data_IF_921392128353
#
_entry.id   IF_921392128353
#
_cell.length_a   1.000
_cell.length_b   1.000
_cell.length_c   1.000
_cell.angle_alpha   90.00
_cell.angle_beta   90.00
_cell.angle_gamma   90.00
#
_symmetry.space_group_name_H-M   'P 1'
#
loop_
_entity.id
_entity.type
_entity.pdbx_description
1 polymer ?
#
# COMPACT_ATOMS: atom_id res chain seq x y z
N UNK A 1 -13.48 0.72 -34.24
CA UNK A 1 -12.18 0.12 -33.34
C UNK A 1 -12.75 1.24 -32.35
N UNK A 2 -13.28 0.84 -30.91
CA UNK A 2 -13.82 1.27 -29.66
C UNK A 2 -12.23 1.68 -29.33
N UNK A 3 -12.08 2.86 -28.22
CA UNK A 3 -10.86 3.03 -28.20
C UNK A 3 -10.53 2.25 -26.58
N UNK A 4 -9.03 1.92 -26.97
CA UNK A 4 -8.22 0.95 -26.02
C UNK A 4 -7.70 2.28 -25.17
N UNK A 5 -8.48 3.67 -25.17
CA UNK A 5 -7.46 4.56 -24.21
C UNK A 5 -8.87 5.03 -23.28
N UNK A 6 -9.71 4.25 -23.38
CA UNK A 6 -10.80 4.70 -22.31
C UNK A 6 -11.13 3.86 -21.11
N UNK A 7 -10.20 2.55 -21.29
CA UNK A 7 -10.17 1.52 -20.16
C UNK A 7 -9.41 1.84 -18.77
N UNK A 8 -7.74 2.48 -19.55
CA UNK A 8 -7.13 2.98 -18.49
C UNK A 8 -7.70 4.16 -17.53
N UNK A 9 -7.85 5.30 -18.39
CA UNK A 9 -8.65 6.26 -18.18
C UNK A 9 -10.00 6.11 -16.88
N UNK A 10 -10.36 5.12 -16.22
CA UNK A 10 -11.23 4.94 -15.46
C UNK A 10 -9.93 4.58 -13.61
N UNK A 11 -9.72 3.80 -14.35
CA UNK A 11 -8.26 3.31 -13.12
C UNK A 11 -7.70 4.54 -11.88
N UNK A 12 -6.86 5.58 -13.29
CA UNK A 12 -5.96 6.83 -12.28
C UNK A 12 -7.40 7.98 -11.36
N UNK A 13 -8.35 7.73 -11.97
CA UNK A 13 -9.27 8.40 -11.19
C UNK A 13 -9.58 7.86 -9.76
N UNK A 14 -9.11 6.82 -9.43
CA UNK A 14 -9.61 5.95 -7.99
C UNK A 14 -8.92 6.03 -7.21
N UNK A 15 -7.14 6.02 -7.59
CA UNK A 15 -6.51 6.41 -6.09
C UNK A 15 -6.61 7.51 -5.11
N UNK A 16 -7.12 6.79 -3.76
CA UNK A 16 -7.26 7.79 -2.82
C UNK A 16 -5.76 8.41 -2.03
N UNK A 17 -4.57 8.08 -3.20
CA UNK A 17 -3.25 8.22 -2.34
C UNK A 17 -2.54 7.53 -2.90
N UNK A 18 -1.31 8.47 -3.13
CA UNK A 18 -0.12 8.18 -3.86
C UNK A 18 1.40 7.81 -2.58
N UNK A 19 1.98 7.27 -2.50
CA UNK A 19 3.17 7.11 -2.25
C UNK A 19 4.20 8.50 -2.52
N UNK A 20 4.60 9.00 -1.69
CA UNK A 20 6.22 9.78 -1.79
C UNK A 20 6.78 9.85 -3.45
N UNK A 21 7.09 8.86 -3.74
CA UNK A 21 7.65 8.96 -4.94
C UNK A 21 6.65 8.79 -6.25
N UNK A 22 5.51 8.41 -5.84
CA UNK A 22 4.68 8.64 -7.23
C UNK A 22 4.60 7.85 -7.84
N UNK A 23 4.94 6.29 -7.14
CA UNK A 23 4.92 5.56 -8.46
C UNK A 23 3.86 4.16 -7.98
N UNK A 24 3.51 4.32 -6.47
CA UNK A 24 2.68 2.81 -6.05
C UNK A 24 1.16 4.02 -5.72
N UNK A 25 0.26 4.36 -6.43
CA UNK A 25 -1.53 4.22 -6.07
C UNK A 25 -1.82 3.39 -5.29
N UNK A 26 -2.71 3.74 -4.38
CA UNK A 26 -3.09 3.31 -3.09
C UNK A 26 -5.26 3.48 -3.42
N UNK A 27 -5.89 2.24 -3.73
CA UNK A 27 -7.50 2.39 -3.97
C UNK A 27 -7.98 2.81 -2.23
N UNK A 28 -9.60 2.98 -1.95
CA UNK A 28 -9.98 2.65 -0.71
C UNK A 28 -10.44 1.39 -0.48
N UNK A 29 -10.40 0.81 -1.37
CA UNK A 29 -10.56 -0.42 -0.96
C UNK A 29 -9.79 -1.60 0.20
N UNK A 30 -10.12 -2.48 1.02
CA UNK A 30 -9.45 -2.76 2.03
C UNK A 30 -9.35 -4.51 1.88
N UNK A 31 -8.47 -4.96 1.51
CA UNK A 31 -8.41 -6.39 1.21
C UNK A 31 -8.08 -7.47 2.57
N UNK A 32 -7.73 -7.09 3.84
CA UNK A 32 -7.24 -7.15 5.21
C UNK A 32 -7.23 -5.88 6.26
N UNK A 33 -7.74 -6.14 7.39
CA UNK A 33 -7.49 -5.95 8.63
C UNK A 33 -7.07 -7.00 9.75
N UNK A 34 -5.85 -6.12 10.40
CA UNK A 34 -5.34 -7.01 11.43
C UNK A 34 -5.17 -6.02 13.09
N UNK A 35 -4.38 -6.22 13.81
CA UNK A 35 -4.41 -5.49 15.00
C UNK A 35 -3.69 -4.15 14.45
N UNK A 36 -2.52 -4.21 13.89
CA UNK A 36 -0.92 -3.27 13.53
C UNK A 36 -1.77 -2.95 12.67
N UNK A 37 -2.39 -3.61 11.40
CA UNK A 37 -2.18 -3.02 9.62
C UNK A 37 -3.28 -3.04 8.97
N UNK A 38 -3.80 -2.24 8.24
CA UNK A 38 -4.13 -2.15 7.28
C UNK A 38 -3.76 -2.60 5.90
N UNK A 39 -4.32 -3.25 5.19
CA UNK A 39 -3.61 -3.87 4.12
C UNK A 39 -4.65 -3.45 3.30
N UNK A 40 -4.78 -2.38 2.00
CA UNK A 40 -5.50 -2.24 0.98
C UNK A 40 -4.86 -2.59 -0.42
N UNK A 41 -5.77 -2.09 -1.76
CA UNK A 41 -5.51 -2.60 -3.17
C UNK A 41 -4.79 -1.75 -3.34
N UNK A 42 -3.34 -1.88 -4.14
CA UNK A 42 -2.77 -0.55 -4.19
C UNK A 42 -2.12 -1.17 -5.96
N UNK A 43 -1.49 0.05 -6.49
CA UNK A 43 -0.89 -0.49 -7.99
C UNK A 43 0.30 -0.12 -7.91
N UNK A 44 1.32 -0.49 -8.97
CA UNK A 44 2.93 -0.21 -9.30
C UNK A 44 2.24 0.03 -10.76
N UNK A 45 2.60 1.74 -10.84
CA UNK A 45 2.24 2.21 -12.21
C UNK A 45 3.45 1.58 -13.22
N UNK A 46 4.74 1.82 -12.66
CA UNK A 46 5.43 1.57 -13.78
C UNK A 46 5.36 -0.25 -13.95
N UNK A 47 5.17 -1.16 -13.28
CA UNK A 47 5.28 -2.45 -13.57
C UNK A 47 4.09 -3.03 -14.38
N UNK A 48 3.24 -1.69 -14.15
CA UNK A 48 1.81 -2.13 -14.59
C UNK A 48 0.92 -3.31 -13.66
N UNK A 49 1.32 -3.54 -12.24
CA UNK A 49 0.72 -4.94 -11.41
C UNK A 49 0.16 -4.49 -10.40
N UNK A 50 -1.35 -4.92 -9.91
CA UNK A 50 -1.53 -5.50 -8.60
C UNK A 50 -0.69 -5.44 -7.49
N UNK A 51 -0.89 -4.42 -6.29
CA UNK A 51 -0.06 -4.47 -5.28
C UNK A 51 -0.70 -4.82 -4.24
N UNK A 52 -0.08 -5.43 -2.45
CA UNK A 52 -0.90 -5.02 -1.48
C UNK A 52 -0.33 -3.81 -0.86
N UNK A 53 -0.64 -2.80 -0.50
CA UNK A 53 -0.56 -1.58 0.32
C UNK A 53 -0.53 -1.66 1.65
N UNK A 54 0.23 -2.17 2.36
CA UNK A 54 0.08 -2.30 3.94
C UNK A 54 0.63 -0.88 4.62
N UNK A 55 -0.83 -0.19 5.16
CA UNK A 55 -0.69 0.94 6.01
C UNK A 55 -0.55 0.51 7.73
N UNK A 56 0.45 1.06 8.17
CA UNK A 56 0.61 1.01 9.66
C UNK A 56 0.12 2.37 10.53
N UNK A 57 -0.38 2.37 11.13
CA UNK A 57 -0.31 3.87 11.88
C UNK A 57 0.96 3.91 12.92
N UNK A 58 1.97 4.72 13.12
CA UNK A 58 2.91 4.63 13.81
C UNK A 58 2.55 5.21 15.14
N UNK A 59 1.46 5.68 15.60
CA UNK A 59 1.06 6.72 16.78
C UNK A 59 1.00 5.29 17.65
N UNK A 60 0.01 4.36 17.53
CA UNK A 60 -0.24 3.54 18.57
C UNK A 60 1.40 2.79 18.75
N UNK A 61 2.32 2.84 17.71
CA UNK A 61 3.75 2.01 18.30
C UNK A 61 4.77 2.48 18.73
N UNK A 62 5.03 3.58 19.23
CA UNK A 62 6.02 4.88 19.65
C UNK A 62 6.00 5.26 21.00
N UNK A 63 5.11 3.95 21.79
CA UNK A 63 4.85 4.67 23.40
C UNK A 63 5.95 3.35 23.56
N UNK A 64 6.57 2.75 23.13
CA UNK A 64 7.78 2.19 23.73
C UNK A 64 9.13 1.72 22.75
N UNK A 65 10.17 1.93 23.24
CA UNK A 65 11.65 1.72 22.46
C UNK A 65 11.27 0.13 21.68
N UNK A 66 10.81 -0.94 22.35
CA UNK A 66 10.45 -2.03 22.24
C UNK A 66 9.31 -2.41 21.33
N UNK A 67 8.33 -1.75 21.01
CA UNK A 67 7.21 -1.82 20.04
C UNK A 67 8.09 -1.64 18.48
N UNK A 68 9.25 -0.15 18.92
CA UNK A 68 9.75 -0.03 17.25
C UNK A 68 10.69 -0.63 17.09
N UNK A 69 11.44 -1.58 17.42
CA UNK A 69 12.11 -2.68 17.43
C UNK A 69 11.46 -4.03 16.57
N UNK A 70 10.75 -4.07 17.03
CA UNK A 70 9.20 -5.17 17.05
C UNK A 70 8.56 -4.46 15.38
N UNK A 71 8.10 -3.14 15.21
CA UNK A 71 7.95 -2.96 14.03
C UNK A 71 9.12 -2.69 12.31
N UNK A 72 10.41 -2.58 13.10
CA UNK A 72 11.58 -2.70 12.21
C UNK A 72 11.72 -4.18 12.06
N UNK A 73 11.78 -5.27 12.73
CA UNK A 73 11.76 -6.32 12.89
C UNK A 73 10.31 -6.89 11.99
N UNK A 74 9.77 -6.55 11.52
CA UNK A 74 8.40 -6.67 10.97
C UNK A 74 8.08 -6.20 9.67
N UNK A 75 8.92 -4.93 9.50
CA UNK A 75 9.64 -4.44 7.67
C UNK A 75 10.65 -5.30 7.46
N UNK A 76 11.46 -5.54 8.28
CA UNK A 76 12.43 -6.18 7.52
C UNK A 76 12.12 -7.87 7.34
N UNK A 77 11.08 -8.57 8.23
CA UNK A 77 10.73 -9.68 7.65
C UNK A 77 9.58 -9.53 6.21
N UNK A 78 8.86 -8.67 6.59
CA UNK A 78 8.52 -8.48 4.95
C UNK A 78 8.80 -7.87 3.59
N UNK A 79 10.08 -7.26 4.19
CA UNK A 79 10.71 -7.23 2.86
C UNK A 79 11.75 -8.36 2.09
N UNK A 80 11.90 -9.36 3.15
CA UNK A 80 12.36 -10.64 2.70
C UNK A 80 11.77 -11.83 2.28
N UNK A 81 10.61 -11.45 2.70
CA UNK A 81 9.65 -12.44 2.00
C UNK A 81 8.87 -12.69 0.85
N UNK A 82 9.61 -11.20 0.21
CA UNK A 82 9.15 -10.97 -1.26
C UNK A 82 10.36 -11.14 -1.88
#
# INVERSE_FOLDING_TARGET
MMNHLSYLGSDYSEFVKYDPSGRYGRYSEVLGKGSSKTVYRGFDEYEGIEVAWNQVKLYDILHSPQELERLYSEIDLLIRAL
#
